data_IF_818772849358
#
_entry.id   IF_818772849358
#
_cell.length_a   1.000
_cell.length_b   1.000
_cell.length_c   1.000
_cell.angle_alpha   90.00
_cell.angle_beta   90.00
_cell.angle_gamma   90.00
#
_symmetry.space_group_name_H-M   'P 1'
#
loop_
_entity.id
_entity.type
_entity.pdbx_description
1 polymer ?
#
# COMPACT_ATOMS: atom_id res chain seq x y z
N UNK A 1 6.89 -13.62 -18.88
CA UNK A 1 5.83 -12.82 -17.64
C UNK A 1 6.32 -13.77 -16.61
N UNK A 2 6.81 -13.58 -15.76
CA UNK A 2 6.69 -14.50 -14.48
C UNK A 2 6.17 -13.64 -14.09
N UNK A 3 5.10 -14.68 -13.31
CA UNK A 3 4.06 -14.13 -11.87
C UNK A 3 4.98 -14.73 -10.81
N UNK A 4 5.67 -13.91 -10.23
CA UNK A 4 6.43 -14.09 -8.63
C UNK A 4 5.63 -14.61 -7.08
N UNK A 5 4.59 -14.16 -7.36
CA UNK A 5 3.44 -14.42 -6.68
C UNK A 5 1.91 -14.45 -7.24
N UNK A 6 1.02 -15.08 -6.52
CA UNK A 6 -0.16 -15.97 -7.05
C UNK A 6 -1.10 -15.25 -5.65
N UNK A 7 -1.88 -13.95 -5.62
CA UNK A 7 -2.78 -13.67 -4.38
C UNK A 7 -3.73 -14.04 -4.09
N UNK A 8 -3.87 -14.62 -3.31
CA UNK A 8 -4.98 -16.39 -2.56
C UNK A 8 -6.25 -15.57 -1.52
N UNK A 9 -6.12 -14.07 -1.80
CA UNK A 9 -6.80 -13.45 -0.70
C UNK A 9 -8.32 -12.87 -1.72
N UNK A 10 -9.08 -12.88 -1.28
CA UNK A 10 -10.51 -12.28 -1.98
C UNK A 10 -10.60 -10.65 -1.45
N UNK A 11 -10.11 -9.85 -1.89
CA UNK A 11 -10.83 -8.82 -1.21
C UNK A 11 -12.31 -8.63 -0.82
N UNK A 12 -12.72 -8.41 0.50
CA UNK A 12 -13.56 -9.25 1.36
C UNK A 12 -14.48 -8.19 0.43
N UNK A 13 -15.76 -8.14 -0.15
CA UNK A 13 -16.93 -6.93 -0.52
C UNK A 13 -18.01 -6.65 0.48
N UNK A 14 -17.11 -5.07 0.75
CA UNK A 14 -18.12 -4.62 2.11
C UNK A 14 -18.74 -3.63 1.54
N UNK A 15 -20.20 -3.08 2.15
CA UNK A 15 -21.34 -2.56 1.75
C UNK A 15 -20.61 -1.04 1.75
N UNK A 16 -19.52 -0.81 1.98
CA UNK A 16 -19.03 0.62 1.33
C UNK A 16 -17.15 0.49 1.10
N UNK A 17 -16.59 0.75 -0.10
CA UNK A 17 -15.22 1.04 -0.45
C UNK A 17 -14.71 2.51 -0.90
N UNK A 18 -13.11 2.45 -0.35
CA UNK A 18 -13.04 3.85 -0.72
C UNK A 18 -11.72 3.83 -1.20
N UNK A 19 -11.00 4.39 -1.98
CA UNK A 19 -9.82 4.64 -2.94
C UNK A 19 -9.59 5.89 -3.29
N UNK A 20 -8.21 6.21 -2.63
CA UNK A 20 -7.54 7.09 -2.82
C UNK A 20 -6.09 7.07 -3.41
N UNK A 21 -6.10 7.50 -4.54
CA UNK A 21 -4.77 7.88 -5.45
C UNK A 21 -3.58 8.82 -5.41
N UNK A 22 -2.25 8.71 -4.84
CA UNK A 22 -1.82 9.96 -4.92
C UNK A 22 -0.35 9.50 -5.76
N UNK A 23 -0.09 10.93 -6.75
CA UNK A 23 1.00 10.92 -7.05
C UNK A 23 2.32 12.43 -6.55
N UNK A 24 3.25 11.36 -6.10
CA UNK A 24 4.19 12.34 -5.00
C UNK A 24 5.08 13.15 -5.64
N UNK A 25 5.06 12.78 -7.28
CA UNK A 25 5.72 13.80 -8.38
C UNK A 25 4.23 14.56 -9.33
N UNK A 26 4.63 15.72 -9.87
CA UNK A 26 3.60 16.05 -10.89
C UNK A 26 3.56 15.22 -12.17
N UNK A 27 2.56 14.75 -12.16
CA UNK A 27 1.48 13.95 -13.47
C UNK A 27 2.39 14.44 -14.68
N UNK A 28 3.01 13.66 -15.60
CA UNK A 28 3.38 14.23 -16.93
C UNK A 28 1.87 14.44 -18.04
N UNK A 29 2.45 15.34 -19.38
CA UNK A 29 1.14 15.59 -20.40
C UNK A 29 0.36 14.05 -20.65
N UNK A 30 1.63 13.60 -20.38
CA UNK A 30 1.13 11.97 -21.19
C UNK A 30 0.38 10.71 -20.30
N UNK A 31 0.81 11.13 -19.03
CA UNK A 31 0.43 10.10 -17.54
C UNK A 31 -0.79 10.94 -17.81
N UNK A 32 -1.22 12.32 -17.41
CA UNK A 32 -2.33 12.67 -17.53
C UNK A 32 -3.31 12.34 -18.39
N UNK A 33 -3.44 12.35 -19.35
CA UNK A 33 -3.97 12.10 -20.77
C UNK A 33 -4.48 10.47 -20.33
N UNK A 34 -3.25 9.42 -19.92
CA UNK A 34 -3.73 8.17 -20.03
C UNK A 34 -4.48 8.06 -18.85
N UNK A 35 -4.38 9.06 -18.14
CA UNK A 35 -5.66 8.49 -16.55
C UNK A 35 -6.78 9.19 -16.58
N UNK A 36 -6.64 9.92 -17.73
CA UNK A 36 -8.49 10.90 -18.06
C UNK A 36 -8.99 9.74 -18.90
N UNK A 37 -8.38 8.92 -19.92
CA UNK A 37 -8.55 7.86 -20.90
C UNK A 37 -9.03 6.93 -20.17
N UNK A 38 -8.41 6.10 -18.83
CA UNK A 38 -9.06 5.25 -17.95
C UNK A 38 -10.26 5.56 -17.56
N UNK A 39 -9.81 6.55 -16.83
CA UNK A 39 -11.31 6.88 -15.47
C UNK A 39 -12.45 7.65 -16.28
N UNK A 40 -12.10 8.80 -17.00
CA UNK A 40 -12.67 9.48 -17.36
C UNK A 40 -12.56 11.25 -16.56
N UNK A 41 -11.78 10.72 -15.23
CA UNK A 41 -11.54 11.68 -14.33
C UNK A 41 -10.93 12.79 -14.60
N UNK A 42 -10.69 14.29 -14.16
CA UNK A 42 -10.10 15.62 -14.48
C UNK A 42 -8.68 15.12 -13.66
N UNK A 43 -7.31 15.97 -14.43
CA UNK A 43 -6.22 15.53 -13.94
C UNK A 43 -5.94 16.26 -12.86
N UNK A 44 -5.93 15.38 -11.92
CA UNK A 44 -4.83 15.74 -10.58
C UNK A 44 -4.00 15.10 -10.04
N UNK A 45 -3.25 15.65 -9.50
CA UNK A 45 -2.49 14.69 -8.32
C UNK A 45 -3.15 14.08 -7.44
N UNK A 46 -4.16 13.64 -6.99
CA UNK A 46 -5.02 13.14 -5.91
C UNK A 46 -6.51 12.56 -6.94
N UNK A 47 -6.66 11.54 -6.78
CA UNK A 47 -8.02 10.71 -7.31
C UNK A 47 -8.17 9.85 -6.35
N UNK A 48 -9.82 10.17 -5.97
CA UNK A 48 -11.00 9.45 -4.98
C UNK A 48 -12.23 8.72 -5.76
N UNK A 49 -11.89 7.89 -5.44
CA UNK A 49 -13.22 7.22 -5.77
C UNK A 49 -14.08 6.47 -4.57
N UNK A 50 -15.08 6.73 -4.23
CA UNK A 50 -16.05 5.98 -3.35
C UNK A 50 -17.13 5.68 -3.62
N UNK A 51 -17.44 4.09 -3.12
CA UNK A 51 -18.32 3.26 -4.04
C UNK A 51 -19.28 3.02 -2.67
N UNK A 52 -20.26 3.16 -3.27
CA UNK A 52 -21.48 2.37 -1.83
C UNK A 52 -22.73 1.39 -2.44
N UNK A 53 -22.36 0.60 -1.59
CA UNK A 53 -23.07 -1.01 -2.31
C UNK A 53 -22.69 -1.91 -2.21
N UNK A 54 -22.89 -2.86 -1.68
CA UNK A 54 -22.43 -4.28 -1.96
C UNK A 54 -21.94 -4.71 -3.78
N UNK A 55 -20.95 -5.24 -3.77
CA UNK A 55 -20.39 -5.46 -5.07
C UNK A 55 -19.95 -4.27 -6.44
N UNK A 56 -19.78 -3.07 -5.23
CA UNK A 56 -19.50 -2.01 -6.29
C UNK A 56 -18.00 -1.60 -5.86
N UNK A 57 -17.07 -1.93 -7.02
CA UNK A 57 -15.41 -1.65 -6.62
C UNK A 57 -15.00 -1.07 -7.80
N UNK A 58 -14.17 -0.37 -7.50
CA UNK A 58 -13.38 0.07 -8.73
C UNK A 58 -13.36 -1.24 -9.99
N UNK A 59 -13.22 -0.84 -10.97
CA UNK A 59 -13.29 -1.80 -12.30
C UNK A 59 -11.72 -2.22 -12.29
N UNK A 60 -11.71 -3.97 -12.47
CA UNK A 60 -10.64 -4.75 -12.00
C UNK A 60 -9.55 -4.07 -13.32
N UNK A 61 -8.44 -4.27 -12.49
CA UNK A 61 -7.04 -3.53 -13.01
C UNK A 61 -6.62 -2.21 -13.29
N UNK A 62 -7.83 -1.56 -12.89
CA UNK A 62 -7.52 0.05 -12.23
C UNK A 62 -6.46 0.20 -11.07
N UNK A 63 -6.48 -0.49 -10.32
CA UNK A 63 -5.50 -0.62 -9.22
C UNK A 63 -3.69 -0.58 -9.97
N UNK A 64 -3.42 -1.92 -10.61
CA UNK A 64 -2.51 -1.69 -11.50
C UNK A 64 -2.15 -0.60 -12.30
N UNK A 65 -3.18 -0.41 -12.97
CA UNK A 65 -2.75 0.75 -14.13
C UNK A 65 -2.79 1.81 -13.53
N UNK A 66 -3.56 1.92 -12.91
CA UNK A 66 -3.39 4.08 -11.97
C UNK A 66 -1.95 3.91 -11.46
N UNK A 67 -1.15 2.64 -10.34
CA UNK A 67 0.01 2.52 -9.89
C UNK A 67 1.26 2.28 -10.78
N UNK A 68 0.89 1.64 -12.35
CA UNK A 68 1.78 2.41 -13.19
C UNK A 68 1.58 3.22 -13.96
N UNK A 69 0.90 3.91 -13.80
CA UNK A 69 0.66 5.04 -15.00
C UNK A 69 1.21 6.70 -14.08
N UNK A 70 1.44 6.59 -13.31
CA UNK A 70 2.09 7.32 -12.27
C UNK A 70 1.72 7.81 -10.86
N UNK A 71 0.46 7.34 -10.26
CA UNK A 71 0.74 6.81 -9.43
C UNK A 71 1.16 6.42 -8.60
N UNK A 72 1.75 7.02 -7.54
CA UNK A 72 2.99 6.15 -6.77
C UNK A 72 2.16 5.74 -5.17
N UNK A 73 1.10 5.91 -4.84
CA UNK A 73 0.54 5.64 -3.29
C UNK A 73 -0.98 5.24 -4.03
N UNK A 74 -1.48 3.93 -3.82
CA UNK A 74 -3.19 4.10 -3.48
C UNK A 74 -3.22 3.47 -2.09
N UNK A 75 -4.28 4.13 -1.02
CA UNK A 75 -4.59 3.71 0.23
C UNK A 75 -6.10 3.42 0.00
N UNK A 76 -6.55 2.19 0.72
CA UNK A 76 -7.53 1.35 0.42
C UNK A 76 -8.43 1.66 1.45
N UNK A 77 -9.66 2.04 1.84
CA UNK A 77 -10.46 1.56 2.82
C UNK A 77 -11.62 0.70 2.67
N UNK A 78 -11.74 0.05 3.79
CA UNK A 78 -13.10 -0.70 4.00
C UNK A 78 -13.49 -1.08 4.89
N UNK A 79 -14.38 -0.39 6.14
CA UNK A 79 -14.40 -0.46 7.20
C UNK A 79 -13.08 -0.60 7.90
N UNK A 80 -13.07 -1.17 9.06
CA UNK A 80 -11.55 -1.28 9.85
C UNK A 80 -10.20 -2.02 8.99
N UNK A 81 -10.71 -2.25 7.61
CA UNK A 81 -9.82 -3.16 6.88
C UNK A 81 -8.97 -2.34 5.91
N UNK A 82 -8.01 -1.74 6.06
CA UNK A 82 -7.15 -1.02 4.96
C UNK A 82 -6.07 -1.64 4.53
N UNK A 83 -5.24 -0.86 3.44
CA UNK A 83 -4.54 -1.38 2.73
C UNK A 83 -3.96 -0.18 2.25
N UNK A 84 -2.33 0.02 2.06
CA UNK A 84 -1.51 0.80 1.11
C UNK A 84 -0.90 -0.18 0.00
N UNK A 85 -0.73 -0.01 -1.26
CA UNK A 85 -0.32 -0.05 -2.34
C UNK A 85 0.77 0.73 -2.71
N UNK A 86 2.04 0.87 -2.36
CA UNK A 86 2.91 1.55 -2.82
C UNK A 86 3.82 1.20 -4.36
N UNK A 87 3.74 1.42 -5.09
CA UNK A 87 4.56 1.48 -6.29
C UNK A 87 5.89 2.33 -6.41
N UNK A 88 6.96 1.50 -7.05
CA UNK A 88 8.43 1.57 -6.90
C UNK A 88 8.77 1.24 -8.45
N UNK A 89 9.82 1.62 -9.00
CA UNK A 89 10.64 1.40 -9.97
C UNK A 89 11.16 0.14 -9.74
N UNK A 90 11.22 -0.77 -10.17
CA UNK A 90 11.83 -2.06 -10.13
C UNK A 90 13.52 -2.12 -9.70
N UNK A 91 13.38 -2.46 -8.77
CA UNK A 91 14.94 -2.60 -8.04
C UNK A 91 15.32 -4.25 -7.59
N UNK A 92 16.09 -4.88 -8.39
CA UNK A 92 16.47 -5.82 -8.22
C UNK A 92 17.10 -6.59 -6.76
N UNK A 93 18.16 -5.68 -6.74
CA UNK A 93 18.43 -6.32 -5.24
C UNK A 93 17.26 -5.43 -4.18
N UNK A 94 16.46 -4.42 -3.73
CA UNK A 94 15.03 -4.54 -2.82
C UNK A 94 13.73 -6.14 -3.49
N UNK A 95 13.56 -6.16 -4.55
CA UNK A 95 12.96 -7.78 -4.91
C UNK A 95 13.72 -8.80 -4.38
N UNK A 96 15.09 -9.15 -4.43
CA UNK A 96 15.25 -9.98 -3.79
C UNK A 96 15.39 -10.40 -1.85
N UNK A 97 15.32 -8.97 -1.66
CA UNK A 97 15.31 -8.61 -0.35
C UNK A 97 13.89 -8.94 0.43
N UNK A 98 13.00 -8.32 -0.31
CA UNK A 98 11.31 -8.45 0.00
C UNK A 98 10.74 -9.38 0.51
N UNK A 99 10.82 -10.56 0.02
CA UNK A 99 9.78 -11.44 -0.28
C UNK A 99 10.35 -12.26 1.15
N UNK A 100 11.07 -12.35 1.93
CA UNK A 100 11.02 -12.96 3.34
C UNK A 100 10.30 -12.04 4.65
N UNK A 101 9.68 -11.20 4.36
CA UNK A 101 8.86 -10.68 4.81
C UNK A 101 7.35 -10.65 4.59
N UNK A 102 7.28 -11.40 3.13
CA UNK A 102 5.58 -11.63 2.84
C UNK A 102 4.95 -12.53 3.98
N UNK A 103 3.65 -11.97 4.16
CA UNK A 103 2.88 -12.48 5.28
C UNK A 103 1.63 -12.20 4.83
N UNK A 104 0.53 -12.76 5.54
CA UNK A 104 -1.04 -13.34 5.09
C UNK A 104 -1.32 -13.85 6.11
N UNK A 105 -2.60 -12.36 6.67
CA UNK A 105 -3.03 -13.03 8.60
C UNK A 105 -4.67 -11.84 8.16
N UNK A 106 -5.60 -12.86 7.45
CA UNK A 106 -7.17 -12.54 7.36
C UNK A 106 -6.79 -11.10 6.74
N UNK A 107 -6.44 -11.13 5.47
CA UNK A 107 -5.92 -9.87 4.20
C UNK A 107 -5.11 -8.60 4.75
N UNK A 108 -5.11 -8.56 6.58
CA UNK A 108 -3.39 -8.30 6.68
C UNK A 108 -2.28 -8.70 6.78
N UNK A 109 -1.49 -7.54 6.64
CA UNK A 109 0.09 -8.48 6.26
C UNK A 109 0.67 -7.60 4.90
N UNK A 110 1.78 -8.11 4.43
CA UNK A 110 2.97 -7.59 3.43
C UNK A 110 2.98 -8.72 2.18
N UNK A 111 3.04 -8.09 0.75
CA UNK A 111 3.30 -8.61 -0.63
C UNK A 111 3.85 -7.90 -1.14
N UNK A 112 4.62 -8.42 -2.35
CA UNK A 112 5.28 -7.75 -3.25
C UNK A 112 4.40 -8.25 -4.72
N UNK A 113 4.03 -7.41 -5.65
CA UNK A 113 3.93 -7.86 -6.67
C UNK A 113 4.90 -6.98 -8.15
N UNK A 114 5.59 -7.86 -8.99
CA UNK A 114 5.97 -7.29 -9.88
C UNK A 114 5.09 -6.93 -11.57
N UNK A 115 4.74 -5.89 -11.52
CA UNK A 115 4.02 -5.30 -13.02
C UNK A 115 4.68 -4.64 -13.79
N UNK A 116 5.00 -5.39 -14.93
CA UNK A 116 5.54 -4.14 -15.96
C UNK A 116 7.18 -3.92 -15.24
N UNK A 117 7.35 -2.58 -15.05
CA UNK A 117 8.79 -2.19 -14.87
C UNK A 117 8.89 -1.66 -13.50
N UNK A 118 7.28 -2.19 -13.05
CA UNK A 118 7.30 -1.37 -11.65
C UNK A 118 6.99 -2.63 -10.46
N UNK A 119 7.37 -2.61 -9.18
CA UNK A 119 7.41 -3.06 -8.39
C UNK A 119 5.72 -2.48 -7.09
N UNK A 120 4.98 -3.61 -6.95
CA UNK A 120 3.92 -2.61 -5.93
C UNK A 120 4.06 -3.95 -4.87
N UNK A 121 4.28 -2.74 -3.78
CA UNK A 121 4.49 -3.50 -2.81
C UNK A 121 2.72 -3.36 -1.53
N UNK A 122 1.84 -4.28 -1.25
CA UNK A 122 1.14 -4.18 -0.72
C UNK A 122 1.39 -4.24 1.11
N UNK A 123 0.44 -3.59 2.03
CA UNK A 123 0.32 -3.35 3.18
C UNK A 123 -1.03 -3.22 3.75
N UNK A 124 -1.60 -4.35 4.33
CA UNK A 124 -2.85 -4.49 4.62
C UNK A 124 -2.78 -4.60 5.95
N UNK A 125 -3.75 -3.81 6.85
CA UNK A 125 -4.09 -3.19 7.68
C UNK A 125 -5.16 -3.22 8.19
N UNK A 126 -5.46 -4.00 10.12
CA UNK A 126 -6.42 -3.09 10.62
C UNK A 126 -6.16 -1.78 11.49
N UNK A 127 -6.57 -1.05 10.91
CA UNK A 127 -6.40 0.41 11.52
C UNK A 127 -7.20 0.87 12.79
N UNK A 128 -6.76 0.66 13.87
CA UNK A 128 -7.39 1.63 15.46
C UNK A 128 -7.44 3.51 15.10
N UNK A 129 -8.63 3.66 14.33
CA UNK A 129 -9.01 4.87 14.25
C UNK A 129 -8.78 5.96 15.56
N UNK A 130 -8.66 5.42 16.57
CA UNK A 130 -8.14 6.22 17.80
C UNK A 130 -6.09 6.83 17.15
N UNK A 131 -5.56 5.85 17.58
CA UNK A 131 -4.13 5.85 16.83
C UNK A 131 -3.97 6.41 15.64
N UNK A 132 -4.93 6.40 14.45
CA UNK A 132 -4.79 6.63 13.48
C UNK A 132 -4.90 8.60 13.45
N UNK A 133 -5.98 9.04 14.05
CA UNK A 133 -6.12 10.30 14.30
C UNK A 133 -4.87 11.16 15.24
N UNK A 134 -4.52 9.98 16.43
CA UNK A 134 -3.87 10.64 16.86
C UNK A 134 -2.18 11.24 15.98
N UNK A 135 -2.22 10.34 15.06
CA UNK A 135 -0.74 9.82 14.10
C UNK A 135 -0.87 11.28 13.62
N UNK A 136 -1.97 11.31 12.44
CA UNK A 136 -2.76 11.63 11.47
C UNK A 136 -3.56 13.17 11.47
N UNK A 137 -4.36 12.87 12.49
CA UNK A 137 -5.76 14.40 12.19
C UNK A 137 -6.81 13.46 11.93
N UNK A 138 -7.11 14.27 11.31
CA UNK A 138 -9.20 14.35 10.82
C UNK A 138 -9.16 13.23 9.26
N UNK A 139 -7.91 13.31 8.81
CA UNK A 139 -8.04 12.83 7.42
C UNK A 139 -6.43 11.76 7.22
N UNK A 140 -7.11 10.17 7.82
CA UNK A 140 -6.07 9.05 7.46
C UNK A 140 -5.34 8.96 6.39
N UNK A 141 -6.44 9.07 5.18
CA UNK A 141 -6.05 8.72 3.68
C UNK A 141 -4.44 9.64 3.55
N UNK A 142 -5.19 11.07 3.93
CA UNK A 142 -3.30 12.12 3.23
C UNK A 142 -2.39 11.46 4.58
N UNK A 143 -2.78 11.28 5.63
CA UNK A 143 -2.05 10.78 6.40
C UNK A 143 -1.14 9.39 6.29
N UNK A 144 -1.75 8.39 5.22
CA UNK A 144 -1.26 7.12 5.20
C UNK A 144 -0.34 7.79 4.05
N UNK A 145 -1.10 8.44 3.17
CA UNK A 145 0.14 8.87 1.47
C UNK A 145 1.32 8.79 2.74
N UNK A 146 1.34 10.25 3.20
CA UNK A 146 2.65 10.52 3.74
C UNK A 146 3.45 10.23 4.14
N UNK A 147 2.78 8.89 5.25
CA UNK A 147 3.27 8.28 5.94
C UNK A 147 4.42 6.88 4.90
N UNK A 148 3.56 6.51 3.86
CA UNK A 148 3.97 5.50 2.93
C UNK A 148 5.02 6.62 1.84
N UNK A 149 5.09 8.28 1.82
CA UNK A 149 6.14 8.42 1.18
C UNK A 149 7.35 8.32 1.98
N UNK A 150 7.10 8.73 3.16
CA UNK A 150 8.66 8.52 4.14
C UNK A 150 8.99 7.14 3.69
N UNK A 151 7.99 6.08 3.83
CA UNK A 151 8.52 3.94 4.21
C UNK A 151 8.96 3.90 2.67
N UNK A 152 8.31 4.83 1.51
CA UNK A 152 9.33 4.84 0.39
C UNK A 152 10.84 5.43 0.37
N UNK A 153 10.92 6.41 0.72
CA UNK A 153 12.65 6.91 0.84
C UNK A 153 12.91 5.89 1.39
N UNK A 154 12.95 5.30 2.80
CA UNK A 154 13.77 4.70 3.33
C UNK A 154 14.01 3.20 2.88
N UNK A 155 13.16 2.61 2.50
CA UNK A 155 13.08 1.09 1.15
C UNK A 155 14.18 1.47 0.26
N UNK A 156 14.30 2.50 -0.24
CA UNK A 156 14.85 3.49 -1.44
C UNK A 156 16.37 3.43 -1.10
N UNK A 157 16.25 3.73 0.51
CA UNK A 157 17.45 4.12 1.28
C UNK A 157 18.10 2.59 1.68
N UNK A 158 17.57 1.36 1.57
CA UNK A 158 17.81 0.01 2.11
C UNK A 158 17.05 -0.27 3.34
N UNK A 159 16.25 0.70 3.67
CA UNK A 159 16.00 0.12 5.28
C UNK A 159 14.60 -0.29 4.81
N UNK A 160 14.61 -1.65 5.55
CA UNK A 160 13.60 -2.53 5.55
C UNK A 160 12.76 -2.54 7.10
N UNK A 161 12.54 -1.54 8.16
CA UNK A 161 12.35 -1.38 9.25
C UNK A 161 10.52 -1.56 8.97
N UNK A 162 9.74 -0.87 8.11
CA UNK A 162 8.46 -0.73 7.58
C UNK A 162 7.74 -2.36 7.33
N UNK A 163 8.45 -2.77 5.98
CA UNK A 163 8.44 -4.25 6.25
C UNK A 163 8.20 -5.10 7.03
N UNK A 164 9.44 -4.93 7.98
CA UNK A 164 9.92 -5.77 9.28
C UNK A 164 8.19 -5.57 10.15
N UNK A 165 7.88 -4.19 10.74
CA UNK A 165 6.61 -4.20 11.68
C UNK A 165 5.88 -4.98 11.00
N UNK A 166 5.14 -4.88 9.69
CA UNK A 166 4.14 -5.65 9.15
C UNK A 166 4.39 -7.13 9.62
N UNK A 167 5.82 -7.43 9.43
CA UNK A 167 5.90 -8.85 9.29
C UNK A 167 5.54 -9.39 11.08
N UNK A 168 6.42 -8.46 11.71
CA UNK A 168 6.56 -8.52 13.32
C UNK A 168 4.42 -8.79 13.50
N UNK A 169 4.05 -7.97 12.80
CA UNK A 169 2.32 -7.86 13.86
C UNK A 169 1.56 -9.23 13.50
N UNK A 170 2.25 -9.25 11.59
CA UNK A 170 1.08 -10.15 10.97
C UNK A 170 1.78 -11.77 10.76
N UNK A 171 3.09 -11.78 10.89
CA UNK A 171 3.94 -12.94 10.30
C UNK A 171 4.41 -13.85 11.40
N UNK A 172 4.20 -13.35 12.39
CA UNK A 172 4.96 -13.98 13.52
C UNK A 172 4.45 -16.17 13.70
N UNK A 173 4.18 -16.85 12.69
CA UNK A 173 3.56 -17.79 13.00
C UNK A 173 4.67 -18.74 11.93
N UNK A 174 5.42 -18.46 11.00
CA UNK A 174 6.57 -19.05 10.28
C UNK A 174 7.94 -19.38 10.84
N UNK A 175 8.53 -20.85 10.18
CA UNK A 175 9.67 -22.01 10.70
C UNK A 175 10.55 -20.87 10.54
N UNK A 176 10.73 -19.65 9.88
CA UNK A 176 12.23 -18.78 9.45
C UNK A 176 11.85 -17.49 9.74
N UNK A 177 11.83 -16.71 11.09
CA UNK A 177 11.81 -15.54 11.37
C UNK A 177 12.82 -14.58 10.57
N UNK A 178 12.83 -13.66 9.74
CA UNK A 178 13.72 -12.41 9.73
C UNK A 178 14.23 -11.88 10.34
N UNK A 179 15.76 -11.44 10.65
CA UNK A 179 16.44 -11.00 11.61
C UNK A 179 15.55 -9.63 12.15
N UNK A 180 15.29 -9.34 13.38
CA UNK A 180 14.47 -7.59 13.80
C UNK A 180 15.81 -6.68 13.09
N UNK A 181 14.85 -5.88 12.68
CA UNK A 181 15.48 -4.58 12.31
C UNK A 181 15.42 -3.47 13.35
N UNK A 182 16.83 -3.30 13.97
CA UNK A 182 17.14 -2.05 15.25
C UNK A 182 17.83 -1.53 14.68
N UNK A 183 17.79 0.07 14.95
CA UNK A 183 16.53 0.77 15.02
C UNK A 183 15.69 0.58 14.22
N UNK A 184 14.22 1.38 14.64
CA UNK A 184 13.17 1.33 13.53
C UNK A 184 13.72 2.84 13.24
N UNK A 185 12.78 2.73 11.81
CA UNK A 185 12.76 4.24 11.33
C UNK A 185 11.35 4.91 12.24
N UNK A 186 11.38 6.52 11.76
CA UNK A 186 10.10 7.07 12.20
C UNK A 186 8.58 6.52 11.15
N UNK A 187 9.17 6.31 10.30
CA UNK A 187 8.08 6.04 9.61
C UNK A 187 7.50 4.32 9.97
N UNK A 188 8.33 3.37 10.58
CA UNK A 188 8.26 2.44 10.85
C UNK A 188 7.98 2.06 12.36
N UNK A 189 7.95 2.84 13.35
CA UNK A 189 7.68 3.51 14.56
C UNK A 189 5.81 4.12 14.41
N UNK A 190 5.85 4.81 13.39
CA UNK A 190 4.57 5.17 13.58
C UNK A 190 3.39 4.07 12.73
N UNK A 191 4.05 3.19 11.98
CA UNK A 191 3.23 2.24 11.23
C UNK A 191 3.10 1.00 12.33
N UNK A 192 3.98 0.72 13.55
CA UNK A 192 3.56 -0.33 14.51
C UNK A 192 2.68 0.28 15.12
N UNK A 193 2.44 1.32 15.85
CA UNK A 193 1.97 2.60 16.64
C UNK A 193 0.49 2.13 16.20
N UNK A 194 0.01 2.70 14.70
CA UNK A 194 -0.86 2.38 14.46
C UNK A 194 -1.66 0.71 13.88
N UNK A 195 -0.65 -0.23 14.06
CA UNK A 195 -1.79 -1.34 13.49
C UNK A 195 -1.03 -2.22 14.96
N UNK A 196 -0.30 -1.86 16.11
CA UNK A 196 -0.61 -2.39 17.05
C UNK A 196 -1.67 -2.05 18.34
N UNK A 197 -2.11 -1.17 17.95
CA UNK A 197 -3.23 -0.90 19.36
C UNK A 197 -4.77 -1.44 19.08
N UNK A 198 -4.75 -2.41 17.82
CA UNK A 198 -6.21 -3.21 17.60
C UNK A 198 -6.21 -4.49 18.57
#
# INVERSE_FOLDING_TARGET
MRVLSLRRGFEADHSSSSYEFFALDKLTPEQREAVQNLTGESLRRHLRFHYVGDWSDIPSGWKDSLLTMGYDILVTESYDWWAVYLSLLHDPNLAERLPQYECDSDDNGFSVCAVGERMILYFGMQLDYGAAYDAFGEDPFEGLAELFEGVRDELLAGDLSAVWAMYGTYGGYGDTEPEPVEPLSASAGTLLNIVECY
#
